data_IF_723392650294
#
_entry.id   IF_723392650294
#
_cell.length_a   1.000
_cell.length_b   1.000
_cell.length_c   1.000
_cell.angle_alpha   90.00
_cell.angle_beta   90.00
_cell.angle_gamma   90.00
#
_symmetry.space_group_name_H-M   'P 1'
#
loop_
_entity.id
_entity.type
_entity.pdbx_description
1 polymer ?
#
# COMPACT_ATOMS: atom_id res chain seq x y z
N UNK A 1 -15.40 -58.46 -20.23
CA UNK A 1 -13.67 -57.72 -20.10
C UNK A 1 -13.87 -55.92 -20.99
N UNK A 2 -14.06 -56.60 -21.88
CA UNK A 2 -14.50 -54.65 -23.24
C UNK A 2 -15.27 -53.83 -22.57
N UNK A 3 -16.52 -54.27 -22.23
CA UNK A 3 -17.07 -53.23 -21.68
C UNK A 3 -17.40 -52.15 -20.47
N UNK A 4 -16.26 -52.93 -19.73
CA UNK A 4 -15.69 -52.15 -18.19
C UNK A 4 -15.00 -50.74 -18.74
N UNK A 5 -13.34 -51.52 -19.71
CA UNK A 5 -12.64 -50.66 -20.04
C UNK A 5 -13.12 -49.44 -21.02
N UNK A 6 -14.33 -49.69 -21.89
CA UNK A 6 -14.81 -48.38 -22.39
C UNK A 6 -15.74 -47.62 -21.46
N UNK A 7 -16.58 -48.13 -20.48
CA UNK A 7 -17.33 -47.22 -19.55
C UNK A 7 -15.93 -46.36 -18.65
N UNK A 8 -15.05 -46.96 -18.09
CA UNK A 8 -14.02 -46.14 -17.12
C UNK A 8 -13.43 -44.76 -18.22
N UNK A 9 -13.11 -45.66 -19.89
CA UNK A 9 -12.44 -44.53 -20.25
C UNK A 9 -13.32 -43.33 -20.93
N UNK A 10 -14.62 -43.49 -21.10
CA UNK A 10 -16.17 -42.83 -21.08
C UNK A 10 -15.45 -41.55 -19.97
N UNK A 11 -15.54 -42.36 -18.62
CA UNK A 11 -16.07 -41.42 -17.31
C UNK A 11 -14.67 -40.39 -17.05
N UNK A 12 -13.54 -40.82 -17.75
CA UNK A 12 -12.47 -39.76 -17.89
C UNK A 12 -12.48 -39.55 -18.65
N UNK A 13 -13.33 -39.39 -19.63
CA UNK A 13 -13.18 -38.47 -20.78
C UNK A 13 -14.21 -37.30 -20.62
N UNK A 14 -15.00 -37.72 -19.98
CA UNK A 14 -16.26 -36.80 -19.49
C UNK A 14 -15.62 -35.85 -17.84
N UNK A 15 -14.86 -36.43 -16.88
CA UNK A 15 -13.78 -35.89 -16.41
C UNK A 15 -12.92 -34.82 -16.55
N UNK A 16 -12.33 -35.51 -17.70
CA UNK A 16 -11.35 -33.97 -18.61
C UNK A 16 -12.70 -33.22 -19.34
N UNK A 17 -13.32 -33.29 -19.73
CA UNK A 17 -14.17 -32.36 -19.93
C UNK A 17 -15.04 -31.42 -19.14
N UNK A 18 -15.08 -31.67 -17.75
CA UNK A 18 -15.52 -31.27 -16.84
C UNK A 18 -14.38 -29.76 -16.24
N UNK A 19 -12.65 -30.24 -16.26
CA UNK A 19 -11.87 -29.92 -15.80
C UNK A 19 -11.17 -28.60 -16.91
N UNK A 20 -12.13 -28.25 -17.86
CA UNK A 20 -11.34 -26.94 -19.00
C UNK A 20 -12.25 -26.18 -18.76
N UNK A 21 -12.57 -25.59 -17.64
CA UNK A 21 -13.31 -24.25 -17.80
C UNK A 21 -12.63 -23.30 -18.13
N UNK A 22 -12.12 -23.01 -19.31
CA UNK A 22 -11.41 -22.14 -19.88
C UNK A 22 -12.06 -20.74 -19.07
N UNK A 23 -12.05 -20.20 -18.09
CA UNK A 23 -12.37 -18.63 -17.75
C UNK A 23 -11.94 -18.00 -19.47
N UNK A 24 -13.38 -17.37 -19.82
CA UNK A 24 -12.81 -16.31 -20.83
C UNK A 24 -12.30 -15.39 -20.11
N UNK A 25 -11.31 -14.91 -20.69
CA UNK A 25 -9.66 -13.92 -20.45
C UNK A 25 -9.80 -12.94 -21.58
N UNK A 26 -10.88 -12.14 -21.47
CA UNK A 26 -10.44 -11.18 -22.24
C UNK A 26 -9.07 -10.10 -22.42
N UNK A 27 -8.97 -9.50 -22.97
CA UNK A 27 -7.42 -8.90 -22.92
C UNK A 27 -7.70 -7.83 -24.28
N UNK A 28 -7.20 -6.92 -24.20
CA UNK A 28 -6.77 -5.28 -25.22
C UNK A 28 -5.31 -5.37 -24.80
N UNK A 29 -4.48 -5.16 -26.50
CA UNK A 29 -3.34 -4.88 -25.99
C UNK A 29 -3.61 -3.44 -26.47
N UNK A 30 -3.10 -3.13 -25.64
CA UNK A 30 -2.47 -1.46 -25.43
C UNK A 30 -1.20 -1.28 -26.69
N UNK A 31 -1.12 0.15 -27.41
CA UNK A 31 0.16 0.20 -28.01
C UNK A 31 0.88 1.34 -27.59
N UNK A 32 2.12 1.20 -26.20
CA UNK A 32 2.47 2.11 -25.29
C UNK A 32 3.76 2.70 -26.22
N UNK A 33 3.82 4.05 -26.32
CA UNK A 33 5.24 4.83 -26.68
C UNK A 33 6.45 4.07 -26.50
N UNK A 34 6.60 3.56 -27.28
CA UNK A 34 8.35 2.45 -26.88
C UNK A 34 9.30 3.31 -26.22
N UNK A 35 9.10 4.95 -26.00
CA UNK A 35 10.18 5.65 -25.96
C UNK A 35 9.83 6.14 -24.21
N UNK A 36 8.79 6.07 -23.91
CA UNK A 36 7.99 5.74 -22.80
C UNK A 36 8.08 4.43 -21.89
N UNK A 37 8.86 4.88 -20.72
CA UNK A 37 9.12 3.07 -20.14
C UNK A 37 8.46 3.59 -18.64
N UNK A 38 7.65 2.67 -18.16
CA UNK A 38 7.64 2.52 -16.54
C UNK A 38 8.97 2.85 -15.43
N UNK A 39 8.86 3.78 -15.13
CA UNK A 39 10.05 3.59 -13.91
C UNK A 39 9.40 2.86 -12.59
N UNK A 40 10.59 1.93 -12.58
CA UNK A 40 10.17 1.10 -11.38
C UNK A 40 10.54 1.83 -9.92
N UNK A 41 11.64 2.86 -9.84
CA UNK A 41 11.78 3.94 -9.05
C UNK A 41 11.53 5.61 -9.58
N UNK A 42 11.30 6.39 -8.81
CA UNK A 42 11.08 7.90 -9.40
C UNK A 42 12.67 8.34 -9.85
N UNK A 43 12.61 9.50 -10.29
CA UNK A 43 13.81 9.40 -11.38
C UNK A 43 13.86 11.09 -10.99
N UNK A 44 15.21 11.98 -11.26
CA UNK A 44 15.74 13.01 -10.71
C UNK A 44 15.30 13.16 -9.49
N UNK A 45 15.02 12.60 -8.46
CA UNK A 45 14.78 12.74 -7.10
C UNK A 45 15.58 13.93 -6.40
N UNK A 46 14.71 14.76 -5.72
CA UNK A 46 15.18 15.40 -4.52
C UNK A 46 14.84 15.21 -3.49
N UNK A 47 15.13 16.46 -2.64
CA UNK A 47 14.03 16.86 -1.10
C UNK A 47 12.88 17.36 -1.52
N UNK A 48 13.27 18.29 -3.03
CA UNK A 48 11.88 19.18 -3.67
C UNK A 48 10.70 18.05 -4.66
N UNK A 49 11.02 17.13 -4.97
CA UNK A 49 10.69 16.60 -5.90
C UNK A 49 11.19 15.43 -6.36
N UNK A 50 10.42 14.54 -7.56
CA UNK A 50 11.09 14.09 -8.64
C UNK A 50 9.99 13.79 -9.94
N UNK A 51 10.24 13.11 -11.01
CA UNK A 51 9.76 12.92 -12.10
C UNK A 51 9.20 11.45 -12.15
N UNK A 52 8.35 10.88 -12.72
CA UNK A 52 7.78 9.46 -12.86
C UNK A 52 7.52 9.19 -14.31
N UNK A 53 7.41 8.02 -14.56
CA UNK A 53 6.42 7.42 -15.88
C UNK A 53 6.08 5.98 -15.72
N UNK A 54 4.80 6.14 -16.39
CA UNK A 54 3.67 5.00 -16.40
C UNK A 54 2.84 4.66 -17.70
N UNK A 55 3.23 3.46 -18.24
CA UNK A 55 3.14 2.78 -19.40
C UNK A 55 2.34 1.35 -19.07
N UNK A 56 1.65 1.39 -20.02
CA UNK A 56 0.92 -0.30 -19.82
C UNK A 56 0.90 -0.87 -21.25
N UNK A 57 1.22 -2.10 -21.25
CA UNK A 57 0.98 -2.98 -22.00
C UNK A 57 -0.02 -3.52 -22.80
N UNK A 58 -1.39 -3.63 -22.01
CA UNK A 58 -2.35 -4.81 -21.98
C UNK A 58 -3.30 -4.21 -20.60
N UNK A 59 -4.62 -4.39 -20.89
CA UNK A 59 -5.20 -4.87 -20.13
C UNK A 59 -5.69 -6.23 -19.88
N UNK A 60 -6.21 -6.89 -18.82
CA UNK A 60 -6.49 -8.21 -18.80
C UNK A 60 -7.85 -8.45 -17.94
N UNK A 61 -8.56 -9.31 -18.35
CA UNK A 61 -9.90 -9.48 -17.41
C UNK A 61 -9.89 -10.87 -17.38
N UNK A 62 -10.89 -11.31 -16.21
CA UNK A 62 -11.50 -12.18 -15.66
C UNK A 62 -13.25 -12.63 -15.68
N UNK A 63 -13.66 -13.42 -16.39
CA UNK A 63 -15.26 -13.22 -15.75
C UNK A 63 -15.10 -13.86 -14.38
N UNK A 64 -16.09 -13.44 -13.86
CA UNK A 64 -16.82 -13.44 -12.41
C UNK A 64 -18.50 -13.88 -12.44
N UNK A 65 -18.42 -14.94 -11.96
CA UNK A 65 -20.38 -15.26 -12.39
C UNK A 65 -20.87 -14.91 -10.76
N UNK A 66 -22.19 -13.91 -10.84
CA UNK A 66 -22.44 -13.55 -9.42
C UNK A 66 -24.10 -14.22 -9.70
N UNK A 67 -25.03 -13.79 -8.59
CA UNK A 67 -26.60 -13.52 -8.66
C UNK A 67 -26.97 -12.39 -9.53
N UNK A 68 -26.18 -11.12 -9.65
CA UNK A 68 -26.85 -10.35 -10.49
C UNK A 68 -26.07 -10.46 -12.06
N UNK A 69 -25.87 -11.64 -12.20
CA UNK A 69 -24.91 -11.84 -13.60
C UNK A 69 -23.77 -12.19 -13.94
N UNK A 70 -23.37 -12.04 -14.79
CA UNK A 70 -21.53 -12.02 -15.30
C UNK A 70 -20.87 -10.58 -15.00
N UNK A 71 -19.91 -10.42 -14.78
CA UNK A 71 -19.12 -9.52 -14.59
C UNK A 71 -17.44 -9.52 -14.68
N UNK A 72 -16.73 -8.67 -15.05
CA UNK A 72 -15.40 -8.81 -15.61
C UNK A 72 -14.59 -8.10 -14.53
N UNK A 73 -13.80 -8.55 -13.40
CA UNK A 73 -12.22 -7.74 -13.32
C UNK A 73 -11.43 -7.20 -14.39
N UNK A 74 -10.73 -6.41 -14.14
CA UNK A 74 -9.45 -5.74 -14.50
C UNK A 74 -8.54 -5.46 -14.14
N UNK A 75 -7.66 -5.95 -14.77
CA UNK A 75 -5.87 -5.55 -14.34
C UNK A 75 -5.54 -4.95 -14.98
N UNK A 76 -4.33 -3.96 -14.94
CA UNK A 76 -3.42 -3.22 -15.95
C UNK A 76 -1.87 -3.31 -15.19
N UNK A 77 -1.36 -4.16 -15.71
CA UNK A 77 0.19 -4.10 -15.33
C UNK A 77 0.25 -4.23 -13.52
N UNK A 78 0.96 -3.85 -12.85
CA UNK A 78 1.09 -3.54 -11.21
C UNK A 78 -0.44 -2.67 -10.38
N UNK A 79 -1.13 -2.73 -11.37
CA UNK A 79 -2.88 -1.94 -10.68
C UNK A 79 -3.55 -2.72 -9.71
N UNK A 80 -3.60 -2.12 -8.50
CA UNK A 80 -4.79 -2.48 -7.89
C UNK A 80 -6.10 -1.91 -7.96
N UNK A 81 -7.20 -2.90 -7.79
CA UNK A 81 -8.79 -2.50 -8.11
C UNK A 81 -8.93 -1.39 -7.00
N UNK A 82 -9.60 -0.02 -7.19
CA UNK A 82 -10.19 0.49 -6.67
C UNK A 82 -11.61 0.86 -6.63
N UNK A 83 -12.41 1.76 -5.80
CA UNK A 83 -14.04 1.46 -6.22
C UNK A 83 -14.35 1.72 -4.90
N UNK A 84 -15.72 2.63 -4.49
CA UNK A 84 -16.57 2.75 -3.32
C UNK A 84 -17.26 1.31 -3.67
N UNK A 85 -17.80 0.72 -2.29
CA UNK A 85 -18.21 -0.46 -2.06
C UNK A 85 -19.35 -0.54 -3.07
N UNK A 86 -19.83 -1.57 -4.11
CA UNK A 86 -20.77 -1.58 -5.17
C UNK A 86 -20.86 -0.85 -6.68
N UNK A 87 -20.07 -0.33 -6.44
CA UNK A 87 -19.50 0.48 -7.86
C UNK A 87 -18.39 -0.23 -8.83
N UNK A 88 -18.72 0.23 -9.94
CA UNK A 88 -17.41 -0.56 -10.54
C UNK A 88 -15.93 -0.38 -10.13
N UNK A 89 -14.75 -1.39 -10.07
CA UNK A 89 -13.40 -1.19 -9.12
C UNK A 89 -12.82 -1.16 -10.99
N UNK A 90 -11.66 -0.45 -10.16
CA UNK A 90 -11.15 0.29 -11.84
C UNK A 90 -9.85 0.22 -10.74
N UNK A 91 -8.78 -0.12 -12.54
CA UNK A 91 -7.30 -0.49 -11.72
C UNK A 91 -6.87 0.88 -11.88
N UNK A 92 -5.77 1.17 -10.59
CA UNK A 92 -5.02 2.47 -10.34
C UNK A 92 -3.49 2.13 -10.16
N UNK A 93 -2.54 2.43 -9.82
CA UNK A 93 -1.30 2.32 -9.78
C UNK A 93 -0.85 3.40 -8.41
N UNK A 94 -0.65 2.58 -7.35
CA UNK A 94 -0.14 3.48 -6.10
C UNK A 94 1.47 3.34 -5.52
N UNK A 95 2.41 4.39 -5.71
CA UNK A 95 3.40 4.24 -5.64
C UNK A 95 3.61 5.11 -4.30
N UNK A 96 4.33 4.18 -2.87
CA UNK A 96 4.63 4.94 -1.95
C UNK A 96 5.81 5.78 -1.86
N UNK A 97 5.60 7.20 -1.29
CA UNK A 97 6.53 8.16 -1.36
C UNK A 97 6.73 8.69 -0.07
N UNK A 98 7.90 9.19 0.12
CA UNK A 98 8.44 10.04 1.14
C UNK A 98 7.79 11.83 0.69
N UNK A 99 7.66 12.10 1.82
CA UNK A 99 7.19 13.52 1.53
C UNK A 99 7.38 14.49 2.97
N UNK A 100 8.38 15.80 2.63
CA UNK A 100 8.95 16.27 3.43
C UNK A 100 7.82 17.09 4.79
N UNK A 101 8.27 17.14 5.55
CA UNK A 101 7.46 17.92 6.73
C UNK A 101 6.93 19.19 6.12
N UNK A 102 5.68 19.53 6.08
CA UNK A 102 5.10 20.76 5.87
C UNK A 102 4.63 20.85 4.36
N UNK A 103 4.98 19.65 3.70
CA UNK A 103 4.88 20.12 2.41
C UNK A 103 3.56 20.30 1.68
N UNK A 104 3.68 20.82 1.00
CA UNK A 104 2.20 20.72 0.06
C UNK A 104 2.63 19.77 -0.80
N UNK A 105 1.88 18.77 -1.65
CA UNK A 105 2.69 17.90 -2.63
C UNK A 105 1.45 18.61 -4.17
N UNK A 106 2.36 18.96 -5.12
CA UNK A 106 1.93 19.09 -6.12
C UNK A 106 2.06 18.71 -7.70
N UNK A 107 0.97 18.01 -7.93
CA UNK A 107 0.90 16.69 -9.02
C UNK A 107 0.82 17.43 -10.63
N UNK A 108 1.87 17.68 -11.53
CA UNK A 108 1.74 17.93 -12.75
C UNK A 108 2.24 16.73 -13.91
N UNK A 109 0.80 16.73 -14.51
CA UNK A 109 0.92 15.57 -15.81
C UNK A 109 1.49 16.20 -16.71
N UNK A 110 2.32 15.90 -17.46
CA UNK A 110 3.28 16.58 -18.80
C UNK A 110 2.98 16.08 -19.78
N UNK A 111 2.74 14.28 -19.94
CA UNK A 111 2.12 14.13 -21.06
C UNK A 111 1.60 12.59 -20.32
N UNK A 112 0.31 12.52 -21.90
CA UNK A 112 -0.29 10.91 -21.69
C UNK A 112 -0.99 10.58 -23.13
N UNK A 113 -1.15 9.29 -23.47
CA UNK A 113 -1.95 9.26 -24.41
C UNK A 113 -3.54 8.60 -23.93
N UNK A 114 -4.32 9.23 -24.91
CA UNK A 114 -5.46 8.63 -24.92
C UNK A 114 -6.36 7.74 -25.98
N UNK A 115 -6.75 6.44 -25.57
CA UNK A 115 -7.58 5.63 -26.33
C UNK A 115 -8.83 5.15 -25.77
N UNK A 116 -9.88 5.29 -26.27
CA UNK A 116 -11.26 4.85 -26.01
C UNK A 116 -11.31 3.31 -26.23
N UNK A 117 -11.95 2.17 -25.58
CA UNK A 117 -12.68 0.62 -26.46
C UNK A 117 -13.57 0.56 -25.43
N UNK A 118 -14.83 -0.57 -26.43
CA UNK A 118 -15.78 -0.94 -25.87
C UNK A 118 -15.28 -2.62 -25.64
N UNK A 119 -15.72 -2.86 -24.17
CA UNK A 119 -15.51 -3.91 -23.64
C UNK A 119 -15.52 -5.26 -24.28
N UNK A 120 -17.06 -4.50 -24.85
CA UNK A 120 -18.09 -6.07 -25.13
C UNK A 120 -17.09 -6.41 -26.92
N UNK A 121 -16.59 -5.49 -27.72
CA UNK A 121 -15.21 -6.07 -28.54
C UNK A 121 -14.35 -6.99 -28.18
N UNK A 122 -14.30 -6.48 -26.93
CA UNK A 122 -13.33 -7.85 -26.46
C UNK A 122 -13.29 -8.85 -25.39
N UNK A 123 -14.70 -9.27 -25.44
CA UNK A 123 -15.55 -10.30 -24.67
C UNK A 123 -15.51 -9.79 -23.57
N UNK A 124 -15.35 -8.69 -22.89
CA UNK A 124 -15.71 -8.09 -21.29
C UNK A 124 -17.01 -7.68 -21.18
N UNK A 125 -17.28 -8.52 -20.21
CA UNK A 125 -18.58 -8.12 -19.23
C UNK A 125 -18.37 -6.37 -18.70
N UNK A 126 -19.24 -6.23 -17.93
CA UNK A 126 -18.90 -5.03 -17.12
C UNK A 126 -18.59 -5.20 -15.82
N UNK A 127 -17.47 -3.98 -15.62
CA UNK A 127 -16.64 -4.03 -14.53
C UNK A 127 -17.23 -4.23 -13.27
N UNK A 128 -16.72 -5.89 -12.74
CA UNK A 128 -17.01 -6.07 -11.42
C UNK A 128 -16.96 -5.04 -10.59
N UNK A 129 -18.30 -5.02 -9.07
CA UNK A 129 -18.15 -3.66 -8.22
C UNK A 129 -17.30 -4.18 -6.87
N UNK A 130 -16.57 -3.02 -6.46
CA UNK A 130 -16.29 -3.14 -5.17
C UNK A 130 -17.10 -4.48 -4.35
N UNK A 131 -16.34 -4.91 -3.49
CA UNK A 131 -16.67 -5.59 -2.49
C UNK A 131 -16.28 -5.42 -1.46
N UNK A 132 -16.70 -5.61 0.45
CA UNK A 132 -16.06 -5.44 1.04
C UNK A 132 -15.12 -6.00 1.65
N UNK A 133 -14.04 -5.89 2.09
CA UNK A 133 -13.48 -7.15 3.11
C UNK A 133 -13.67 -8.36 3.28
N UNK A 134 -13.43 -9.21 3.36
CA UNK A 134 -14.27 -10.56 3.95
C UNK A 134 -13.26 -10.68 4.76
N UNK A 135 -13.50 -11.23 6.06
CA UNK A 135 -13.26 -11.53 7.25
C UNK A 135 -12.75 -12.84 7.42
N UNK A 136 -11.64 -13.33 7.96
CA UNK A 136 -11.47 -14.96 7.66
C UNK A 136 -12.21 -15.83 8.83
N UNK A 137 -13.12 -15.29 9.68
CA UNK A 137 -13.83 -16.07 10.41
C UNK A 137 -15.54 -15.56 10.08
N UNK A 138 -15.67 -15.41 9.08
CA UNK A 138 -17.54 -14.65 8.08
C UNK A 138 -17.17 -15.82 6.92
N UNK A 139 -18.46 -16.77 7.38
CA UNK A 139 -19.07 -17.59 7.18
C UNK A 139 -19.31 -17.65 5.23
N UNK A 140 -18.95 -18.15 3.92
CA UNK A 140 -19.48 -17.78 2.77
C UNK A 140 -20.90 -17.62 2.96
N UNK A 141 -22.01 -17.97 3.24
CA UNK A 141 -23.43 -17.32 3.15
C UNK A 141 -23.58 -16.31 3.94
N UNK A 142 -22.58 -15.47 4.67
CA UNK A 142 -23.28 -14.70 5.38
C UNK A 142 -22.23 -13.01 4.40
N UNK A 143 -22.06 -13.81 3.47
CA UNK A 143 -21.07 -12.97 2.49
C UNK A 143 -22.20 -12.10 1.61
N UNK A 144 -23.53 -10.54 1.37
CA UNK A 144 -23.33 -10.25 0.89
C UNK A 144 -22.92 -9.77 -0.04
N UNK A 145 -23.68 -9.82 -1.85
CA UNK A 145 -22.89 -9.10 -2.85
C UNK A 145 -23.46 -7.71 -2.84
N UNK A 146 -22.76 -6.60 -3.20
CA UNK A 146 -23.00 -5.36 -2.89
C UNK A 146 -23.13 -4.20 -4.48
N UNK A 147 -23.89 -4.49 -4.46
CA UNK A 147 -24.16 -3.38 -6.49
C UNK A 147 -25.11 -2.92 -6.14
N UNK A 148 -24.16 -1.61 -6.66
CA UNK A 148 -25.09 0.28 -6.85
C UNK A 148 -25.25 -0.07 -8.15
N UNK A 149 -26.79 0.08 -8.57
CA UNK A 149 -27.46 0.00 -9.43
C UNK A 149 -27.42 1.55 -10.54
N UNK A 150 -27.10 2.66 -9.67
CA UNK A 150 -27.07 3.71 -10.32
C UNK A 150 -25.76 4.59 -10.51
N UNK A 151 -24.63 3.70 -9.88
CA UNK A 151 -23.18 4.23 -10.51
C UNK A 151 -23.52 2.82 -11.95
N UNK A 152 -23.90 1.97 -11.78
CA UNK A 152 -24.00 1.54 -13.09
C UNK A 152 -24.57 2.23 -14.43
N UNK A 153 -25.12 3.15 -14.03
CA UNK A 153 -26.54 3.96 -14.68
C UNK A 153 -25.97 5.20 -15.36
N UNK A 154 -24.81 5.36 -14.89
CA UNK A 154 -23.79 6.45 -15.40
C UNK A 154 -23.53 6.80 -16.10
N UNK A 155 -23.75 7.87 -17.14
CA UNK A 155 -23.73 8.08 -18.32
C UNK A 155 -22.12 8.93 -18.95
N UNK A 156 -21.02 8.72 -19.46
CA UNK A 156 -20.20 9.69 -19.51
C UNK A 156 -19.04 9.02 -18.46
N UNK A 157 -18.15 9.53 -18.54
CA UNK A 157 -16.55 9.57 -17.34
C UNK A 157 -16.38 10.70 -16.51
N UNK A 158 -15.91 9.92 -15.46
CA UNK A 158 -15.48 11.09 -14.31
C UNK A 158 -14.31 11.66 -14.37
N UNK A 159 -14.20 12.60 -13.42
CA UNK A 159 -13.36 13.94 -14.11
C UNK A 159 -12.41 13.78 -12.78
N UNK A 160 -12.04 12.62 -12.28
CA UNK A 160 -10.86 12.42 -11.48
C UNK A 160 -9.52 13.15 -12.29
N UNK A 161 -8.44 13.34 -11.14
CA UNK A 161 -7.24 13.86 -11.73
C UNK A 161 -6.59 12.36 -12.69
N UNK A 162 -5.59 12.55 -13.86
CA UNK A 162 -4.61 11.25 -14.11
C UNK A 162 -3.82 10.87 -12.87
N UNK A 163 -3.31 11.86 -12.50
CA UNK A 163 -2.50 11.36 -11.13
C UNK A 163 -2.78 12.31 -10.10
N UNK A 164 -2.40 11.78 -8.83
CA UNK A 164 -2.43 12.75 -7.37
C UNK A 164 -2.01 12.50 -6.19
N UNK A 165 -1.51 12.64 -5.73
CA UNK A 165 -0.86 12.49 -4.21
C UNK A 165 -1.19 13.01 -2.98
N UNK A 166 -1.60 11.64 -1.76
CA UNK A 166 -2.47 11.95 -0.95
C UNK A 166 -1.48 11.52 0.12
N UNK A 167 -1.28 12.85 1.44
CA UNK A 167 -0.32 12.33 2.44
C UNK A 167 -1.22 11.62 3.40
N UNK A 168 -0.56 10.20 4.35
CA UNK A 168 -1.31 9.66 4.59
C UNK A 168 -1.07 9.68 5.97
N UNK A 169 0.18 9.97 6.21
CA UNK A 169 0.78 9.82 7.82
C UNK A 169 2.35 9.55 7.92
N UNK A 170 2.89 9.74 9.00
CA UNK A 170 4.12 9.43 9.75
C UNK A 170 4.53 8.01 10.04
N UNK A 171 5.88 8.03 9.07
CA UNK A 171 6.08 6.52 9.28
C UNK A 171 7.95 7.16 9.89
N UNK A 172 8.50 6.79 11.30
CA UNK A 172 9.47 6.99 11.30
C UNK A 172 10.43 7.86 11.43
N UNK A 173 9.60 9.04 11.38
CA UNK A 173 10.77 10.64 11.33
C UNK A 173 10.32 10.70 9.87
N UNK A 174 10.15 9.99 9.06
CA UNK A 174 9.23 10.08 7.44
C UNK A 174 7.36 10.53 7.08
N UNK A 175 7.39 11.45 6.75
CA UNK A 175 5.86 11.71 6.20
C UNK A 175 6.35 10.47 4.61
N UNK A 176 5.01 10.12 5.27
CA UNK A 176 4.35 9.03 3.73
C UNK A 176 3.30 9.74 3.24
N UNK A 177 3.59 9.78 2.19
CA UNK A 177 1.98 10.01 0.68
C UNK A 177 2.35 8.47 -0.21
N UNK A 178 0.84 8.85 -0.50
CA UNK A 178 0.77 8.00 -1.95
C UNK A 178 0.55 8.46 -3.26
N UNK A 179 1.77 8.56 -4.33
CA UNK A 179 0.93 8.84 -5.58
C UNK A 179 0.35 8.28 -6.31
N UNK A 180 -0.88 8.19 -6.68
CA UNK A 180 -2.13 7.38 -7.08
C UNK A 180 -1.51 7.85 -8.64
N UNK A 181 -2.32 6.76 -9.62
CA UNK A 181 -1.99 6.99 -11.12
C UNK A 181 -3.21 6.05 -11.35
N UNK A 182 -4.88 7.07 -12.26
CA UNK A 182 -5.12 6.72 -12.69
C UNK A 182 -5.94 6.54 -14.00
N UNK A 183 -5.29 5.25 -14.52
CA UNK A 183 -5.07 5.23 -16.39
C UNK A 183 -6.33 4.97 -16.86
N UNK A 184 -8.01 4.52 -15.91
CA UNK A 184 -9.02 4.56 -16.64
C UNK A 184 -9.88 5.23 -16.17
N UNK A 185 -10.66 5.40 -16.88
CA UNK A 185 -12.12 5.67 -16.70
C UNK A 185 -12.97 5.22 -17.38
N UNK A 186 -14.28 4.40 -16.68
CA UNK A 186 -15.12 3.86 -17.25
C UNK A 186 -16.65 3.94 -16.86
N UNK A 187 -16.83 4.16 -18.68
CA UNK A 187 -18.54 5.08 -18.37
C UNK A 187 -19.47 3.45 -18.31
N UNK A 188 -20.17 3.36 -17.32
CA UNK A 188 -20.69 2.16 -17.27
C UNK A 188 -21.79 1.53 -18.15
N UNK A 189 -22.65 2.61 -18.78
CA UNK A 189 -23.62 2.69 -19.02
C UNK A 189 -23.81 2.27 -20.47
N UNK A 190 -22.23 2.71 -21.56
CA UNK A 190 -22.22 1.67 -22.59
C UNK A 190 -21.62 0.83 -22.69
N UNK A 191 -20.75 0.90 -21.32
CA UNK A 191 -19.73 -0.05 -21.07
C UNK A 191 -18.24 -0.12 -21.86
N UNK A 192 -17.79 1.04 -21.68
CA UNK A 192 -16.77 1.47 -22.59
C UNK A 192 -15.85 1.93 -21.55
N UNK A 193 -14.03 1.99 -21.86
CA UNK A 193 -13.29 2.44 -20.75
C UNK A 193 -12.54 3.74 -21.74
N UNK A 194 -12.14 4.63 -20.99
CA UNK A 194 -10.94 5.80 -21.61
C UNK A 194 -10.00 4.82 -20.92
N UNK A 195 -8.65 5.06 -21.37
CA UNK A 195 -7.54 4.14 -21.05
C UNK A 195 -6.35 5.39 -21.06
N UNK A 196 -5.80 6.10 -20.14
CA UNK A 196 -4.21 6.92 -20.30
C UNK A 196 -3.27 6.16 -20.36
N UNK A 197 -2.00 6.18 -21.27
CA UNK A 197 -1.11 5.57 -21.17
C UNK A 197 -0.03 6.45 -21.55
N UNK A 198 0.96 6.06 -21.65
CA UNK A 198 2.44 6.93 -21.45
C UNK A 198 2.73 8.23 -20.56
N UNK A 199 2.06 8.12 -19.35
CA UNK A 199 1.60 9.10 -18.14
C UNK A 199 3.10 9.59 -17.97
N UNK A 200 3.03 10.80 -17.79
CA UNK A 200 4.68 11.46 -17.50
C UNK A 200 4.10 11.80 -16.22
N UNK A 201 4.71 12.49 -15.24
CA UNK A 201 4.38 13.30 -13.85
C UNK A 201 5.44 13.83 -13.32
N UNK A 202 5.52 14.99 -13.28
CA UNK A 202 6.23 15.61 -12.18
C UNK A 202 5.62 15.73 -10.85
N UNK A 203 6.16 15.33 -9.90
CA UNK A 203 5.94 16.06 -8.64
C UNK A 203 7.20 16.63 -7.68
N UNK A 204 6.48 17.94 -7.42
CA UNK A 204 7.33 19.07 -6.64
C UNK A 204 6.69 19.00 -5.17
N UNK A 205 7.08 19.55 -4.47
CA UNK A 205 6.87 19.58 -2.79
C UNK A 205 7.44 21.08 -2.42
N UNK A 206 5.75 21.49 -2.41
CA UNK A 206 5.82 23.07 -2.06
C UNK A 206 5.71 23.41 -0.39
N UNK A 207 6.64 24.60 -0.13
CA UNK A 207 6.08 24.96 1.20
C UNK A 207 6.54 24.22 2.14
N UNK A 208 7.58 22.97 1.88
CA UNK A 208 8.37 21.96 2.60
C UNK A 208 9.30 22.68 3.77
N UNK A 209 9.11 22.07 4.90
CA UNK A 209 9.78 22.21 6.16
C UNK A 209 11.39 21.58 6.02
N UNK A 210 12.31 21.82 4.98
CA UNK A 210 13.88 21.55 5.17
C UNK A 210 14.28 20.99 6.37
N UNK A 211 14.32 21.77 7.39
CA UNK A 211 15.11 21.69 8.05
C UNK A 211 14.56 21.21 9.42
N UNK A 212 13.22 20.97 9.88
CA UNK A 212 12.81 19.67 10.38
C UNK A 212 12.85 18.90 9.82
N UNK A 213 12.13 18.26 8.65
CA UNK A 213 12.80 16.96 7.24
C UNK A 213 13.83 16.49 7.72
N UNK A 214 14.85 16.99 7.82
CA UNK A 214 16.34 16.74 7.80
C UNK A 214 16.35 16.63 9.36
N UNK A 215 16.18 17.31 10.06
CA UNK A 215 16.27 16.79 11.38
C UNK A 215 15.95 16.13 12.25
N UNK A 216 14.49 16.08 12.10
CA UNK A 216 13.97 14.80 12.12
C UNK A 216 14.47 13.28 11.68
N UNK A 217 15.11 13.12 10.31
CA UNK A 217 15.10 11.72 9.70
C UNK A 217 16.63 11.69 10.36
N UNK A 218 17.65 12.55 10.35
CA UNK A 218 19.11 11.98 11.24
C UNK A 218 18.66 11.65 12.49
N UNK A 219 18.04 12.49 13.60
CA UNK A 219 17.51 11.72 14.66
C UNK A 219 16.64 10.46 15.35
N UNK A 220 15.95 10.21 14.29
CA UNK A 220 15.37 9.24 13.98
C UNK A 220 15.76 7.88 13.35
N UNK A 221 16.70 8.23 12.55
CA UNK A 221 17.60 6.86 11.87
C UNK A 221 17.49 5.92 12.38
N UNK A 222 17.35 4.77 11.93
CA UNK A 222 17.79 3.39 12.51
C UNK A 222 18.19 2.86 11.61
N UNK A 223 19.46 1.29 11.40
CA UNK A 223 19.63 1.16 10.11
C UNK A 223 18.26 -0.30 10.13
N UNK A 224 17.31 -1.00 11.02
CA UNK A 224 16.47 -1.78 10.77
C UNK A 224 15.39 -1.77 9.98
N UNK A 225 15.73 0.07 9.43
CA UNK A 225 14.76 0.62 8.68
C UNK A 225 14.98 0.71 7.24
N UNK A 226 16.19 0.48 7.29
CA UNK A 226 17.13 0.70 5.60
C UNK A 226 15.89 0.27 4.52
N UNK A 227 15.34 -0.79 4.67
CA UNK A 227 15.03 -2.11 3.89
C UNK A 227 13.52 -1.66 3.10
N UNK A 228 12.93 -0.64 4.91
CA UNK A 228 11.39 -0.26 4.49
C UNK A 228 11.75 1.58 3.74
N UNK A 229 12.53 2.54 3.85
CA UNK A 229 12.77 3.34 2.99
C UNK A 229 13.16 3.24 2.07
N UNK A 230 14.15 2.52 1.63
CA UNK A 230 14.56 1.31 0.54
C UNK A 230 13.28 0.90 -0.94
N UNK A 231 12.06 0.71 0.09
CA UNK A 231 10.73 0.15 -0.66
C UNK A 231 10.04 1.40 -1.17
N UNK A 232 10.49 2.59 -0.63
CA UNK A 232 9.59 4.12 -1.27
C UNK A 232 10.37 4.33 -2.41
N UNK A 233 8.75 5.02 -3.57
CA UNK A 233 9.47 5.06 -4.89
C UNK A 233 10.39 6.16 -4.61
N UNK A 234 10.67 7.24 -4.42
CA UNK A 234 11.69 8.07 -4.29
C UNK A 234 12.58 7.93 -3.14
N UNK A 235 12.85 6.72 -2.69
CA UNK A 235 14.38 6.53 -1.37
C UNK A 235 15.54 7.27 -1.91
N UNK A 236 15.84 7.79 -2.76
CA UNK A 236 16.55 8.42 -2.52
C UNK A 236 16.91 9.11 -1.92
N UNK A 237 15.56 10.46 -1.97
CA UNK A 237 15.34 11.49 -0.90
C UNK A 237 15.61 11.19 0.05
N UNK A 238 15.41 10.02 0.88
CA UNK A 238 15.66 9.73 2.52
C UNK A 238 17.21 9.37 2.30
N UNK A 239 17.68 8.02 1.70
CA UNK A 239 18.98 7.44 1.44
C UNK A 239 20.33 8.71 1.73
N UNK A 240 20.08 9.33 0.72
CA UNK A 240 21.32 10.11 0.54
C UNK A 240 21.30 11.40 1.93
N UNK A 241 20.05 11.47 2.37
CA UNK A 241 20.94 11.96 3.59
C UNK A 241 21.31 11.14 4.37
N UNK A 242 21.38 10.04 4.54
CA UNK A 242 21.85 9.09 5.88
C UNK A 242 22.75 8.69 5.12
N UNK A 243 23.44 8.86 3.85
CA UNK A 243 24.88 8.55 3.65
C UNK A 243 25.39 9.76 3.65
N UNK A 244 25.16 10.48 4.06
CA UNK A 244 26.02 11.64 3.87
C UNK A 244 26.04 11.91 5.69
N UNK A 245 25.77 11.21 6.90
CA UNK A 245 25.48 10.95 7.66
C UNK A 245 26.48 9.73 8.55
N UNK A 246 27.62 9.43 8.32
CA UNK A 246 28.15 7.72 8.60
C UNK A 246 28.29 8.00 9.97
N UNK A 247 28.29 8.45 10.74
CA UNK A 247 28.34 8.71 12.50
C UNK A 247 27.00 8.33 12.63
N UNK A 248 25.99 7.67 12.27
CA UNK A 248 24.61 7.61 12.64
C UNK A 248 24.95 5.69 13.08
N UNK A 249 25.70 5.25 12.20
CA UNK A 249 25.89 3.75 12.03
C UNK A 249 26.42 3.62 13.85
N UNK A 250 27.10 4.75 14.02
CA UNK A 250 27.77 4.33 15.65
C UNK A 250 26.96 4.70 17.10
N UNK A 251 25.65 4.60 16.49
CA UNK A 251 24.37 5.07 17.44
C UNK A 251 24.13 4.13 18.17
N UNK A 252 23.95 3.33 19.21
CA UNK A 252 23.04 2.42 19.75
C UNK A 252 22.20 2.59 19.40
N UNK A 253 21.08 1.54 18.99
CA UNK A 253 19.66 1.13 18.37
C UNK A 253 19.00 0.89 19.71
N UNK A 254 17.87 2.10 20.17
CA UNK A 254 17.44 2.21 21.23
C UNK A 254 16.01 1.57 21.25
N UNK A 255 15.94 0.43 22.38
CA UNK A 255 14.62 -0.17 22.50
C UNK A 255 13.61 0.55 24.01
N UNK A 256 12.66 1.22 23.51
CA UNK A 256 11.71 1.49 24.74
C UNK A 256 10.86 -0.06 25.63
N UNK A 257 11.27 0.18 26.26
CA UNK A 257 11.02 -1.10 27.14
C UNK A 257 9.56 -0.55 28.44
N UNK A 258 8.28 -1.30 28.19
CA UNK A 258 7.43 -1.16 29.21
C UNK A 258 6.73 -2.04 29.63
N UNK A 259 6.65 -2.36 30.72
CA UNK A 259 6.59 -3.86 31.18
C UNK A 259 5.95 -3.18 32.77
N UNK A 260 4.76 -4.42 33.21
CA UNK A 260 4.80 -4.14 34.79
C UNK A 260 5.62 -4.55 35.81
N UNK A 261 5.81 -4.56 36.20
CA UNK A 261 6.80 -4.85 37.86
C UNK A 261 6.78 -6.04 37.74
N UNK A 262 5.97 -6.67 38.22
CA UNK A 262 5.34 -8.24 38.11
C UNK A 262 6.91 -9.47 37.29
N UNK A 263 7.06 -8.30 36.07
CA UNK A 263 7.83 -9.20 35.35
C UNK A 263 9.66 -8.87 35.44
N UNK A 264 9.35 -7.86 36.49
CA UNK A 264 11.24 -7.38 36.49
C UNK A 264 12.11 -8.52 36.18
N UNK A 265 12.19 -9.63 37.32
CA UNK A 265 13.21 -10.17 37.61
C UNK A 265 13.17 -11.48 36.03
N UNK A 266 11.54 -11.82 35.93
CA UNK A 266 11.60 -12.74 34.44
C UNK A 266 11.97 -12.00 33.21
N UNK A 267 12.27 -10.66 33.55
CA UNK A 267 12.94 -10.29 31.86
C UNK A 267 14.62 -10.15 32.02
N UNK A 268 15.14 -9.97 33.39
CA UNK A 268 16.86 -10.02 33.38
C UNK A 268 17.71 -11.05 32.45
N UNK A 269 16.88 -11.95 31.79
CA UNK A 269 17.77 -12.51 30.85
C UNK A 269 17.66 -12.10 29.89
N UNK A 270 16.59 -11.16 29.19
CA UNK A 270 16.07 -10.93 28.17
C UNK A 270 17.02 -9.55 28.24
N UNK A 271 16.96 -8.93 28.90
CA UNK A 271 17.63 -7.45 29.26
C UNK A 271 19.03 -7.41 28.96
N UNK A 272 19.80 -8.43 29.80
CA UNK A 272 20.81 -8.95 29.49
C UNK A 272 21.35 -8.90 28.04
N UNK A 273 20.91 -10.03 27.46
CA UNK A 273 20.87 -10.45 25.76
C UNK A 273 20.85 -9.67 25.22
N UNK A 274 19.98 -8.59 25.30
CA UNK A 274 20.06 -7.78 24.40
C UNK A 274 21.04 -6.15 24.52
N UNK A 275 21.28 -6.12 25.70
CA UNK A 275 22.47 -5.38 25.95
C UNK A 275 23.81 -6.07 25.51
N UNK A 276 24.06 -6.75 25.44
CA UNK A 276 25.26 -7.66 25.05
C UNK A 276 25.26 -7.90 23.30
N UNK A 277 23.96 -7.55 22.94
CA UNK A 277 23.98 -7.28 21.38
C UNK A 277 23.63 -5.75 21.20
N UNK A 278 24.20 -4.77 22.26
CA UNK A 278 24.38 -3.39 21.72
C UNK A 278 23.42 -2.96 21.41
N UNK A 279 22.12 -3.55 22.07
CA UNK A 279 21.18 -2.40 22.50
C UNK A 279 21.32 -1.55 23.72
N UNK A 280 20.31 -0.46 23.15
CA UNK A 280 20.45 0.46 24.61
C UNK A 280 18.71 0.49 24.85
N UNK A 281 18.76 0.30 26.07
CA UNK A 281 17.72 -0.38 27.04
C UNK A 281 17.06 1.03 27.89
N UNK A 282 16.05 1.42 27.41
CA UNK A 282 15.01 2.42 28.37
C UNK A 282 14.00 1.66 28.77
N UNK A 283 14.08 1.03 30.00
CA UNK A 283 13.46 0.29 30.86
C UNK A 283 12.21 1.24 31.59
N UNK A 284 10.59 1.06 31.76
CA UNK A 284 10.11 1.71 32.08
C UNK A 284 9.03 0.85 32.68
N UNK A 285 8.47 1.20 33.80
CA UNK A 285 7.56 0.24 34.69
C UNK A 285 5.86 0.74 34.53
N UNK A 286 4.90 0.20 34.67
CA UNK A 286 3.53 1.44 34.50
C UNK A 286 3.36 1.64 35.92
N UNK A 287 3.47 1.23 37.17
CA UNK A 287 3.96 1.36 38.31
C UNK A 287 4.34 2.92 38.55
N UNK A 288 5.39 3.62 37.40
CA UNK A 288 5.98 4.52 37.06
C UNK A 288 5.46 5.76 36.17
N UNK A 289 5.29 5.09 34.90
CA UNK A 289 4.95 5.84 34.22
C UNK A 289 3.17 6.05 33.87
N UNK A 290 2.74 5.10 34.64
CA UNK A 290 0.85 5.00 34.55
C UNK A 290 0.12 4.11 34.34
N UNK A 291 -1.02 3.48 34.78
CA UNK A 291 -1.63 2.65 34.91
C UNK A 291 -2.95 2.58 33.32
N UNK A 292 -3.14 3.25 32.77
CA UNK A 292 -4.27 3.48 31.60
C UNK A 292 -3.46 3.48 30.05
N UNK A 293 -4.14 3.22 29.52
CA UNK A 293 -3.70 3.18 27.81
C UNK A 293 -3.55 4.55 27.61
N UNK A 294 -4.07 5.52 28.25
CA UNK A 294 -3.86 7.11 27.64
C UNK A 294 -2.47 7.31 28.25
N UNK A 295 -2.13 6.94 29.71
CA UNK A 295 -0.58 7.43 29.99
C UNK A 295 0.37 6.74 29.40
N UNK A 296 0.36 5.64 28.91
CA UNK A 296 1.01 4.84 28.40
C UNK A 296 1.58 4.98 27.09
N UNK A 297 0.24 5.26 26.62
CA UNK A 297 0.65 6.13 24.62
C UNK A 297 1.24 7.49 25.22
N UNK A 298 0.65 8.54 26.08
CA UNK A 298 1.39 9.35 25.98
C UNK A 298 3.20 9.53 26.61
N UNK A 299 3.34 8.86 26.97
CA UNK A 299 5.21 8.22 27.56
C UNK A 299 5.13 7.73 26.64
N UNK A 300 5.33 7.24 25.79
CA UNK A 300 5.51 6.84 24.29
C UNK A 300 5.75 8.17 23.69
N UNK A 301 5.21 8.96 23.38
CA UNK A 301 4.67 10.07 22.23
C UNK A 301 6.15 10.90 22.81
N UNK A 302 6.47 11.28 24.53
CA UNK A 302 6.87 11.76 25.41
C UNK A 302 8.44 11.67 24.90
N UNK A 303 8.58 10.01 25.05
CA UNK A 303 9.89 9.81 24.83
C UNK A 303 10.48 9.73 23.18
N UNK A 304 9.39 9.80 22.33
CA UNK A 304 9.70 9.45 20.80
C UNK A 304 10.09 11.14 20.41
N UNK A 305 9.66 12.39 20.66
CA UNK A 305 9.34 13.25 20.73
C UNK A 305 11.25 13.77 21.35
N UNK A 306 11.28 13.32 22.69
CA UNK A 306 12.44 13.92 23.48
C UNK A 306 13.82 13.25 22.13
N UNK A 307 13.50 12.18 21.75
CA UNK A 307 14.37 11.14 21.19
C UNK A 307 14.54 11.97 19.52
N UNK A 308 13.62 12.81 19.01
CA UNK A 308 13.47 13.35 17.92
C UNK A 308 14.36 14.87 17.73
N UNK A 309 14.19 15.39 19.13
CA UNK A 309 14.91 16.98 19.30
C UNK A 309 16.10 16.59 20.30
N UNK A 310 16.68 15.62 21.06
CA UNK A 310 18.10 15.02 21.22
C UNK A 310 18.62 14.12 20.34
N UNK A 311 18.45 13.53 19.59
CA UNK A 311 18.81 12.32 19.02
C UNK A 311 18.30 11.43 19.56
N UNK A 312 18.39 10.01 18.87
CA UNK A 312 18.26 8.74 19.36
C UNK A 312 16.77 8.65 19.90
N UNK A 313 15.73 8.47 18.75
CA UNK A 313 14.71 7.84 19.25
C UNK A 313 14.73 6.85 18.72
N UNK A 314 13.71 6.25 19.99
CA UNK A 314 13.49 4.60 20.23
C UNK A 314 13.00 4.04 18.86
N UNK A 315 13.90 2.73 18.83
CA UNK A 315 13.95 2.69 17.49
C UNK A 315 12.54 1.35 17.47
N UNK A 316 12.55 0.94 18.74
CA UNK A 316 11.52 -0.14 19.04
C UNK A 316 10.19 -0.13 20.47
N UNK A 317 9.69 -0.49 20.56
CA UNK A 317 8.87 -0.32 21.59
C UNK A 317 8.50 -1.66 22.04
N UNK A 318 8.95 -2.90 22.91
CA UNK A 318 8.21 -3.51 23.32
C UNK A 318 7.77 -3.94 24.97
N UNK A 319 6.76 -4.64 24.96
CA UNK A 319 5.73 -4.51 26.18
C UNK A 319 5.25 -5.60 26.32
N UNK A 320 5.55 -5.76 27.86
CA UNK A 320 5.67 -7.09 29.03
C UNK A 320 4.44 -7.06 29.20
N UNK A 321 3.91 -7.98 29.00
CA UNK A 321 1.93 -7.65 29.93
C UNK A 321 1.12 -8.04 28.45
N UNK A 322 0.00 -8.61 29.07
CA UNK A 322 -1.27 -8.20 28.36
C UNK A 322 -2.02 -7.27 28.80
N UNK A 323 -3.19 -7.27 28.21
CA UNK A 323 -4.16 -5.90 28.73
C UNK A 323 -4.18 -5.44 30.29
N UNK A 324 -4.37 -6.58 30.72
CA UNK A 324 -4.20 -6.89 32.08
C UNK A 324 -3.12 -5.78 32.38
N UNK A 325 -2.05 -6.12 32.91
CA UNK A 325 -0.74 -5.69 32.87
C UNK A 325 -0.55 -4.33 32.65
N UNK A 326 -0.78 -4.11 31.10
CA UNK A 326 -0.03 -3.07 30.09
C UNK A 326 -1.62 -2.63 29.17
N UNK A 327 -2.53 -2.04 30.20
CA UNK A 327 -3.73 -1.64 29.33
C UNK A 327 -3.68 -1.13 27.92
N UNK A 328 -4.54 -1.50 27.40
CA UNK A 328 -4.70 -1.14 25.64
C UNK A 328 -6.04 -0.76 25.32
N UNK A 329 -6.05 0.30 24.26
CA UNK A 329 -7.09 0.65 23.99
C UNK A 329 -7.86 -0.03 23.35
N UNK A 330 -9.34 -0.70 23.56
CA UNK A 330 -10.20 -1.59 22.83
C UNK A 330 -11.08 -0.45 21.40
N UNK A 331 -10.38 -1.48 19.88
CA UNK A 331 -11.15 -0.87 18.97
C UNK A 331 -12.32 -1.12 18.60
#
# INVERSE_FOLDING_TARGET
MKKIYFRKLAMALLVMMFGLQSFAQGRIELDPNPNVRSTQKAQNVTMSGFSAAFSYNSIESQQVTTERGVFSTITMGNSVAAGNIGEPQVPVTREMIAVPFGANPVVTVKNYTVKEYKLSDFGIDRIYPQQPSVRKDQKPEDIVFHYNEEAYAVRGYDERPVAEVTVMGTMRGIQIGALQINPLRYNAAANTIRVYNDIEVEVSFEDADMALTEKTLVNTYSPYFKTVYSALYNDKAILDVYDDHPDLWATPVKILVIANRMFEEAMEPWLTWKTEKGFYLDVNYTDEIGTSATQIKNFCIEKYNEGVDNGQAPTFVIIFGDDQQVPCSQI
#
